data_IF_187831046560
#
_entry.id   IF_187831046560
#
_cell.length_a   1.000
_cell.length_b   1.000
_cell.length_c   1.000
_cell.angle_alpha   90.00
_cell.angle_beta   90.00
_cell.angle_gamma   90.00
#
_symmetry.space_group_name_H-M   'P 1'
#
loop_
_entity.id
_entity.type
_entity.pdbx_description
1 polymer ?
#
# COMPACT_ATOMS: atom_id res chain seq x y z
N UNK A 1 14.37 49.42 39.10
CA UNK A 1 13.89 49.53 37.67
C UNK A 1 13.14 47.32 37.56
N UNK A 2 12.24 47.02 37.68
CA UNK A 2 11.84 45.69 38.64
C UNK A 2 11.70 45.09 36.82
N UNK A 3 11.94 44.03 36.63
CA UNK A 3 12.30 43.46 35.02
C UNK A 3 11.18 42.83 35.40
N UNK A 4 10.01 43.10 34.14
CA UNK A 4 8.14 41.86 34.78
C UNK A 4 8.48 40.87 33.64
N UNK A 5 9.73 40.01 34.03
CA UNK A 5 9.10 38.74 33.63
C UNK A 5 7.83 38.16 33.53
N UNK A 6 7.00 38.11 32.58
CA UNK A 6 5.75 37.84 32.12
C UNK A 6 5.87 36.24 32.30
N UNK A 7 5.15 35.69 32.79
CA UNK A 7 5.11 33.93 32.81
C UNK A 7 4.38 33.49 31.59
N UNK A 8 5.35 32.71 30.75
CA UNK A 8 5.05 32.29 29.77
C UNK A 8 3.91 31.22 30.32
N UNK A 9 2.92 31.75 29.46
CA UNK A 9 1.43 30.93 29.84
C UNK A 9 1.75 29.77 29.59
N UNK A 10 1.47 28.28 30.59
CA UNK A 10 2.21 27.27 30.17
C UNK A 10 1.21 26.81 29.18
N UNK A 11 2.26 26.45 28.21
CA UNK A 11 1.88 25.61 27.11
C UNK A 11 1.77 24.50 27.24
N UNK A 12 0.08 23.94 26.77
CA UNK A 12 -0.63 22.71 27.54
C UNK A 12 0.14 21.79 27.03
N UNK A 13 0.69 20.57 27.45
CA UNK A 13 1.09 19.65 26.81
C UNK A 13 0.15 18.83 26.26
N UNK A 14 0.26 19.02 24.83
CA UNK A 14 -0.33 17.44 24.06
C UNK A 14 -0.35 16.74 24.54
N UNK A 15 -1.61 16.30 24.73
CA UNK A 15 -1.58 14.82 24.54
C UNK A 15 -0.60 14.29 24.19
N UNK A 16 0.30 13.14 24.49
CA UNK A 16 1.40 12.21 23.21
C UNK A 16 0.34 11.79 21.87
N UNK A 17 -0.53 11.29 22.56
CA UNK A 17 -1.21 10.50 21.73
C UNK A 17 -2.25 10.96 20.72
N UNK A 18 -2.75 12.83 20.85
CA UNK A 18 -2.51 13.55 19.85
C UNK A 18 -1.75 14.47 19.17
N UNK A 19 -0.60 14.26 19.55
CA UNK A 19 0.57 14.56 18.98
C UNK A 19 0.93 13.45 17.77
N UNK A 20 1.14 12.18 17.83
CA UNK A 20 1.51 11.18 17.09
C UNK A 20 0.35 10.86 15.98
N UNK A 21 -1.30 11.13 16.32
CA UNK A 21 -2.13 11.43 15.58
C UNK A 21 -1.55 12.59 14.16
N UNK A 22 -1.79 13.56 14.76
CA UNK A 22 -1.33 14.73 14.01
C UNK A 22 -0.15 14.07 13.13
N UNK A 23 0.82 13.75 13.57
CA UNK A 23 2.17 13.34 13.22
C UNK A 23 1.79 12.06 11.79
N UNK A 24 1.04 11.27 12.03
CA UNK A 24 0.62 10.30 11.18
C UNK A 24 -0.25 10.93 10.15
N UNK A 25 -1.15 11.97 10.39
CA UNK A 25 -1.93 11.86 9.96
C UNK A 25 -1.45 13.35 8.22
N UNK A 26 -0.17 14.02 9.14
CA UNK A 26 0.45 15.17 8.02
C UNK A 26 1.33 14.16 7.43
N UNK A 27 2.10 12.97 7.64
CA UNK A 27 2.75 12.05 6.99
C UNK A 27 2.07 11.06 5.90
N UNK A 28 0.66 10.60 6.34
CA UNK A 28 0.29 9.97 5.40
C UNK A 28 -0.93 11.24 4.20
N UNK A 29 -0.98 12.01 4.38
CA UNK A 29 -1.47 13.27 3.83
C UNK A 29 -0.38 13.97 2.89
N UNK A 30 0.86 13.88 3.12
CA UNK A 30 2.30 14.08 2.37
C UNK A 30 2.43 12.88 1.07
N UNK A 31 2.33 11.93 1.97
CA UNK A 31 2.41 9.96 1.31
C UNK A 31 1.60 10.17 -0.32
N UNK A 32 0.19 10.45 0.58
CA UNK A 32 -0.55 10.10 -0.63
C UNK A 32 -1.08 11.66 -1.73
N UNK A 33 -0.09 12.88 -1.50
CA UNK A 33 0.12 13.63 -2.82
C UNK A 33 0.91 14.01 -3.34
N UNK A 34 1.94 12.86 -2.71
CA UNK A 34 2.96 12.84 -3.57
C UNK A 34 2.96 11.26 -4.53
N UNK A 35 2.11 10.33 -4.62
CA UNK A 35 1.46 9.31 -4.82
C UNK A 35 0.30 9.74 -6.18
N UNK A 36 -0.24 10.59 -5.84
CA UNK A 36 -1.56 11.06 -6.89
C UNK A 36 -1.78 12.13 -7.68
N UNK A 37 -0.48 13.38 -7.11
CA UNK A 37 -0.38 14.64 -7.60
C UNK A 37 0.75 15.06 -8.41
N UNK A 38 1.91 13.98 -8.38
CA UNK A 38 3.34 13.66 -8.68
C UNK A 38 3.08 13.79 -10.28
N UNK A 39 2.41 12.77 -10.48
CA UNK A 39 2.34 12.64 -12.11
C UNK A 39 1.12 12.62 -12.69
N UNK A 40 1.22 13.61 -13.76
CA UNK A 40 -0.39 13.84 -14.29
C UNK A 40 -1.20 13.04 -14.80
N UNK A 41 -0.71 11.51 -14.75
CA UNK A 41 -0.78 10.24 -15.53
C UNK A 41 -0.67 9.01 -14.35
N UNK A 42 -0.06 9.35 -13.11
CA UNK A 42 -0.05 8.27 -12.21
C UNK A 42 -0.99 7.47 -11.72
N UNK A 43 -2.27 8.09 -11.63
CA UNK A 43 -3.53 7.45 -11.46
C UNK A 43 -4.34 6.94 -12.04
N UNK A 44 -3.93 7.48 -13.61
CA UNK A 44 -4.23 6.46 -14.51
C UNK A 44 -3.77 4.86 -14.76
N UNK A 45 -2.11 4.90 -14.98
CA UNK A 45 -1.63 4.12 -14.64
C UNK A 45 -2.22 2.99 -13.51
N UNK A 46 -1.99 3.60 -12.59
CA UNK A 46 -2.32 3.11 -10.88
C UNK A 46 -3.71 1.72 -11.65
N UNK A 47 -4.45 2.16 -12.31
CA UNK A 47 -5.68 1.51 -12.14
C UNK A 47 -5.63 0.81 -13.92
N UNK A 48 -4.57 1.42 -15.05
CA UNK A 48 -4.67 0.58 -16.08
C UNK A 48 -3.26 -0.56 -16.21
N UNK A 49 -2.65 -0.38 -15.32
CA UNK A 49 -1.41 -1.28 -14.98
C UNK A 49 -2.02 -3.03 -15.00
N UNK A 50 -2.87 -2.99 -13.57
CA UNK A 50 -3.21 -4.53 -13.12
C UNK A 50 -4.54 -4.65 -14.23
N UNK A 51 -5.25 -3.71 -15.00
CA UNK A 51 -6.03 -4.11 -16.02
C UNK A 51 -5.66 -4.62 -17.35
N UNK A 52 -4.23 -4.03 -17.35
CA UNK A 52 -3.82 -4.59 -18.78
C UNK A 52 -3.25 -5.78 -18.57
N UNK A 53 -2.75 -6.20 -17.49
CA UNK A 53 -2.27 -7.21 -17.27
C UNK A 53 -2.95 -8.14 -16.86
N UNK A 54 -4.12 -8.37 -16.16
CA UNK A 54 -5.65 -9.13 -16.32
C UNK A 54 -6.29 -8.99 -17.51
N UNK A 55 -6.21 -8.30 -18.69
CA UNK A 55 -6.71 -8.37 -20.23
C UNK A 55 -6.12 -9.27 -20.75
N UNK A 56 -4.52 -8.78 -20.73
CA UNK A 56 -3.66 -9.64 -21.42
C UNK A 56 -3.63 -11.55 -21.15
N UNK A 57 -3.27 -11.74 -19.60
CA UNK A 57 -3.68 -12.68 -19.38
C UNK A 57 -4.79 -13.49 -19.72
N UNK A 58 -6.34 -12.92 -19.58
CA UNK A 58 -7.37 -13.29 -19.66
C UNK A 58 -7.59 -13.77 -21.35
N UNK A 59 -6.58 -13.26 -22.22
CA UNK A 59 -6.90 -13.42 -23.50
C UNK A 59 -5.71 -14.30 -23.70
N UNK A 60 -4.87 -14.78 -23.41
CA UNK A 60 -3.68 -15.57 -23.76
C UNK A 60 -4.46 -16.82 -23.35
N UNK A 61 -5.18 -16.78 -22.15
CA UNK A 61 -5.83 -18.26 -21.75
C UNK A 61 -6.66 -18.64 -23.01
N UNK A 62 -8.02 -17.43 -23.02
CA UNK A 62 -8.87 -17.86 -23.36
C UNK A 62 -8.35 -18.15 -25.38
N UNK A 63 -6.84 -18.22 -25.76
CA UNK A 63 -6.50 -18.53 -27.01
C UNK A 63 -5.91 -19.81 -27.12
N UNK A 64 -5.18 -20.05 -25.70
CA UNK A 64 -4.54 -21.78 -25.47
C UNK A 64 -5.43 -22.04 -24.82
N UNK A 65 -6.06 -21.92 -24.05
CA UNK A 65 -6.70 -23.30 -22.66
C UNK A 65 -8.06 -23.14 -23.25
N UNK A 66 -8.94 -23.18 -24.73
CA UNK A 66 -10.38 -22.96 -24.42
C UNK A 66 -10.92 -24.69 -23.65
N UNK A 67 -11.31 -24.31 -22.55
CA UNK A 67 -11.99 -25.26 -21.69
C UNK A 67 -11.60 -26.11 -20.43
N UNK A 68 -10.46 -25.93 -20.03
CA UNK A 68 -10.24 -26.10 -18.93
C UNK A 68 -11.20 -25.09 -17.53
N UNK A 69 -11.66 -25.28 -16.96
CA UNK A 69 -12.51 -25.24 -15.74
C UNK A 69 -11.36 -25.29 -14.56
N UNK A 70 -11.17 -24.09 -13.39
CA UNK A 70 -10.00 -24.25 -12.83
C UNK A 70 -10.92 -24.47 -11.30
N UNK A 71 -10.94 -26.35 -11.10
CA UNK A 71 -11.73 -26.40 -9.62
C UNK A 71 -12.83 -26.17 -9.13
N UNK A 72 -13.69 -25.90 -9.89
CA UNK A 72 -15.50 -25.33 -10.23
C UNK A 72 -15.14 -23.73 -9.33
N UNK A 73 -14.57 -23.05 -10.06
CA UNK A 73 -13.83 -21.29 -10.24
C UNK A 73 -14.30 -20.78 -11.31
N UNK A 74 -14.90 -19.73 -11.81
CA UNK A 74 -14.69 -19.56 -12.84
C UNK A 74 -13.40 -18.59 -13.03
N UNK A 75 -12.42 -19.06 -13.75
CA UNK A 75 -11.55 -18.36 -14.64
C UNK A 75 -10.97 -16.92 -14.05
N UNK A 76 -12.03 -15.94 -14.55
CA UNK A 76 -11.66 -14.62 -14.55
C UNK A 76 -12.03 -13.93 -13.03
N UNK A 77 -12.42 -14.21 -11.96
CA UNK A 77 -12.63 -14.20 -10.88
C UNK A 77 -11.52 -14.69 -9.71
N UNK A 78 -10.97 -15.77 -10.16
CA UNK A 78 -9.77 -16.32 -9.75
C UNK A 78 -8.60 -16.01 -9.79
N UNK A 79 -8.23 -15.21 -11.09
CA UNK A 79 -7.08 -14.31 -11.64
C UNK A 79 -7.26 -13.23 -10.95
N UNK A 80 -8.31 -12.34 -10.98
CA UNK A 80 -8.58 -11.07 -10.12
C UNK A 80 -8.09 -10.87 -8.69
N UNK A 81 -8.73 -11.71 -8.31
CA UNK A 81 -8.44 -11.92 -6.55
C UNK A 81 -7.03 -12.04 -6.72
N UNK A 82 -6.29 -13.25 -6.93
CA UNK A 82 -4.55 -13.95 -7.20
C UNK A 82 -3.85 -12.71 -7.22
N UNK A 83 -4.00 -11.99 -8.26
CA UNK A 83 -3.56 -10.98 -8.83
C UNK A 83 -3.32 -9.94 -7.54
N UNK A 84 -4.62 -9.16 -7.06
CA UNK A 84 -4.77 -8.31 -6.38
C UNK A 84 -4.12 -8.57 -5.10
N UNK A 85 -4.50 -9.35 -4.79
CA UNK A 85 -4.00 -10.27 -3.15
C UNK A 85 -2.13 -9.92 -3.73
N UNK A 86 -2.03 -10.89 -5.02
CA UNK A 86 -0.29 -11.20 -5.15
C UNK A 86 0.07 -9.33 -4.61
N UNK A 87 -0.55 -8.72 -5.62
CA UNK A 87 0.26 -7.42 -5.44
C UNK A 87 0.25 -6.31 -4.11
N UNK A 88 -1.34 -6.87 -3.83
CA UNK A 88 -1.09 -6.33 -2.52
C UNK A 88 0.23 -6.86 -1.83
N UNK A 89 0.17 -7.27 -1.07
CA UNK A 89 1.66 -8.24 -0.69
C UNK A 89 2.82 -7.58 -1.37
N UNK A 90 3.46 -7.90 -2.58
CA UNK A 90 4.20 -7.40 -3.30
C UNK A 90 4.40 -5.81 -3.06
N UNK A 91 3.41 -5.15 -3.24
CA UNK A 91 3.48 -3.42 -3.72
C UNK A 91 3.71 -3.24 -2.09
N UNK A 92 3.02 -3.65 -1.02
CA UNK A 92 3.93 -3.58 0.61
C UNK A 92 5.28 -3.51 1.01
N UNK A 93 5.67 -4.53 0.40
CA UNK A 93 6.98 -5.16 0.53
C UNK A 93 8.19 -3.99 -0.43
N UNK A 94 7.72 -3.86 -1.66
CA UNK A 94 9.00 -3.00 -2.37
C UNK A 94 8.52 -1.65 -1.90
N UNK A 95 7.35 -1.18 -1.39
CA UNK A 95 7.11 0.52 -0.68
C UNK A 95 7.79 1.03 0.38
N UNK A 96 7.52 -0.10 1.62
CA UNK A 96 8.82 -0.47 2.85
C UNK A 96 9.84 0.12 2.46
N UNK A 97 10.63 -0.81 1.00
CA UNK A 97 11.73 -0.78 1.00
C UNK A 97 12.39 0.78 0.27
N UNK A 98 13.32 1.56 0.72
CA UNK A 98 13.88 2.61 0.64
C UNK A 98 12.76 4.14 1.21
N UNK A 99 12.03 3.31 2.68
CA UNK A 99 10.54 4.60 3.28
C UNK A 99 11.54 4.99 4.06
N UNK A 100 12.70 4.74 4.98
CA UNK A 100 13.59 5.24 5.86
C UNK A 100 14.45 6.16 5.31
N UNK A 101 15.07 6.25 3.97
CA UNK A 101 15.91 6.40 3.15
C UNK A 101 15.39 7.94 2.87
N UNK A 102 13.99 8.18 2.13
CA UNK A 102 13.27 8.89 1.58
C UNK A 102 12.63 9.77 2.63
N UNK A 103 12.94 9.57 4.14
CA UNK A 103 12.45 10.28 4.87
C UNK A 103 13.39 10.58 5.79
N UNK A 104 14.62 10.39 6.01
CA UNK A 104 15.91 10.88 6.55
C UNK A 104 16.07 12.05 7.04
N UNK A 105 15.44 13.15 6.02
CA UNK A 105 15.38 15.05 6.77
C UNK A 105 14.49 14.76 7.81
N UNK A 106 13.34 13.73 7.90
CA UNK A 106 12.27 14.04 8.90
C UNK A 106 12.70 13.48 10.17
N UNK A 107 14.11 12.79 10.14
CA UNK A 107 13.86 11.84 11.88
C UNK A 107 14.90 13.48 12.85
N UNK A 108 15.36 14.45 11.96
CA UNK A 108 15.51 15.20 12.43
C UNK A 108 14.30 15.80 13.56
N UNK A 109 13.10 15.78 13.61
CA UNK A 109 13.02 15.85 14.75
C UNK A 109 11.95 14.73 15.36
N UNK A 110 12.36 14.84 16.42
CA UNK A 110 11.88 13.72 17.66
C UNK A 110 10.84 13.09 17.78
N UNK A 111 9.94 14.05 17.08
CA UNK A 111 8.58 13.33 17.25
C UNK A 111 8.14 12.16 15.85
N UNK A 112 9.50 11.97 15.16
CA UNK A 112 9.29 11.28 13.65
C UNK A 112 10.22 9.70 14.25
N UNK A 113 9.60 8.58 14.06
CA UNK A 113 10.27 7.66 14.23
C UNK A 113 10.60 6.46 13.05
N UNK A 114 11.67 6.55 12.56
CA UNK A 114 11.48 5.55 11.10
C UNK A 114 10.51 4.39 10.93
N UNK A 115 10.06 3.76 11.97
CA UNK A 115 8.62 2.75 11.77
C UNK A 115 7.45 3.86 11.42
N UNK A 116 7.29 4.52 11.83
CA UNK A 116 6.10 5.39 11.32
C UNK A 116 6.03 5.28 9.80
N UNK A 117 7.14 5.85 9.58
CA UNK A 117 7.69 6.46 7.64
C UNK A 117 6.98 4.73 7.34
N UNK A 118 7.43 3.61 7.53
CA UNK A 118 7.00 2.20 6.75
C UNK A 118 5.78 1.56 6.71
N UNK A 119 5.48 2.16 8.28
CA UNK A 119 3.91 1.82 8.35
C UNK A 119 2.47 2.78 7.52
N UNK A 120 2.99 4.19 7.46
CA UNK A 120 2.42 4.92 6.58
C UNK A 120 1.88 4.87 5.43
N UNK A 121 3.55 4.03 4.88
CA UNK A 121 3.30 3.69 3.15
C UNK A 121 2.45 2.35 3.17
N UNK A 122 2.78 1.40 3.91
CA UNK A 122 2.19 0.49 3.69
C UNK A 122 0.78 0.34 4.08
N UNK A 123 0.65 1.35 5.24
CA UNK A 123 -1.12 2.10 4.74
C UNK A 123 -1.94 2.21 3.61
N UNK A 124 -1.23 3.21 3.28
CA UNK A 124 -1.72 4.05 1.91
C UNK A 124 -1.76 2.89 1.17
N UNK A 125 -1.03 2.34 0.69
CA UNK A 125 -0.62 1.27 -0.10
C UNK A 125 -1.48 0.05 -0.52
N UNK A 126 -1.61 -0.39 0.88
CA UNK A 126 -3.27 -1.20 1.16
C UNK A 126 -4.58 -0.33 1.19
N UNK A 127 -4.50 0.66 0.84
CA UNK A 127 -5.95 1.32 1.11
C UNK A 127 -5.90 1.74 -0.67
N UNK A 128 -5.27 2.08 -0.97
CA UNK A 128 -5.11 2.16 -2.71
C UNK A 128 -5.16 0.82 -3.19
N UNK A 129 -4.79 -0.07 -2.82
CA UNK A 129 -4.84 -1.90 -3.38
C UNK A 129 -6.87 -2.14 -3.19
N UNK A 130 -7.13 -2.38 -1.19
CA UNK A 130 -8.28 -2.06 -1.54
C UNK A 130 -9.42 -1.51 -2.10
N UNK A 131 -9.04 -0.60 -2.55
CA UNK A 131 -10.25 0.83 -3.34
C UNK A 131 -10.30 -0.09 -5.27
N UNK A 132 -8.69 -0.59 -5.61
CA UNK A 132 -8.74 -0.84 -6.84
C UNK A 132 -9.67 -2.05 -6.71
N UNK A 133 -9.04 -3.19 -5.92
CA UNK A 133 -9.70 -4.69 -5.33
C UNK A 133 -11.43 -4.65 -5.62
N UNK A 134 -11.94 -3.40 -4.98
CA UNK A 134 -13.54 -2.92 -4.39
C UNK A 134 -13.97 -2.32 -5.83
N UNK A 135 -13.08 -1.82 -6.54
CA UNK A 135 -13.53 -1.07 -8.09
C UNK A 135 -13.14 -2.20 -9.08
N UNK A 136 -12.43 -3.18 -9.00
CA UNK A 136 -12.55 -4.06 -10.21
C UNK A 136 -13.74 -5.33 -9.68
N UNK A 137 -14.03 -5.41 -8.61
CA UNK A 137 -15.27 -6.59 -7.82
C UNK A 137 -16.10 -6.01 -8.76
N UNK A 138 -16.99 -4.46 -8.29
CA UNK A 138 -18.19 -3.76 -8.56
C UNK A 138 -17.78 -3.52 -10.15
N UNK A 139 -16.82 -3.40 -11.57
CA UNK A 139 -16.99 -3.41 -13.11
C UNK A 139 -16.93 -4.83 -13.55
N UNK A 140 -16.34 -5.86 -12.51
CA UNK A 140 -16.84 -7.11 -12.85
C UNK A 140 -18.24 -7.61 -12.86
N UNK A 141 -19.01 -7.37 -11.70
CA UNK A 141 -19.98 -7.95 -11.47
C UNK A 141 -21.05 -6.83 -12.57
N UNK A 142 -20.83 -5.72 -12.62
CA UNK A 142 -21.84 -4.89 -13.64
C UNK A 142 -21.59 -5.69 -15.16
N UNK A 143 -20.15 -6.07 -15.83
CA UNK A 143 -19.49 -6.86 -16.90
C UNK A 143 -20.83 -8.37 -16.71
N UNK A 144 -21.41 -9.14 -15.71
CA UNK A 144 -21.81 -10.00 -15.49
C UNK A 144 -20.90 -10.94 -15.55
N UNK A 145 -19.80 -10.61 -15.13
CA UNK A 145 -18.80 -12.38 -14.19
C UNK A 145 -19.06 -12.26 -12.65
N UNK A 146 -19.54 -13.33 -12.55
CA UNK A 146 -20.12 -13.83 -11.33
C UNK A 146 -18.79 -13.58 -10.27
N UNK A 147 -18.43 -12.67 -9.74
CA UNK A 147 -17.27 -12.03 -8.53
C UNK A 147 -17.56 -11.45 -7.26
N UNK A 148 -19.04 -11.43 -6.96
CA UNK A 148 -19.38 -11.74 -5.52
C UNK A 148 -19.14 -12.88 -4.70
N UNK A 149 -18.16 -13.15 -3.93
CA UNK A 149 -17.94 -13.92 -3.48
C UNK A 149 -19.30 -14.34 -2.48
N UNK A 150 -19.17 -16.07 -2.25
CA UNK A 150 -20.26 -16.54 -1.23
C UNK A 150 -19.69 -16.51 -0.10
N UNK A 151 -19.22 -15.98 0.18
CA UNK A 151 -18.71 -15.84 1.78
C UNK A 151 -17.66 -14.31 1.99
N UNK A 152 -18.42 -13.19 1.75
CA UNK A 152 -17.84 -11.73 1.85
C UNK A 152 -16.97 -11.39 2.95
N UNK A 153 -17.25 -12.48 4.27
CA UNK A 153 -16.49 -12.36 5.46
C UNK A 153 -15.56 -13.08 5.22
N UNK A 154 -15.47 -13.99 5.10
CA UNK A 154 -14.29 -15.29 4.75
C UNK A 154 -12.74 -13.83 3.79
N UNK A 155 -13.23 -13.17 2.61
CA UNK A 155 -12.79 -12.79 1.39
C UNK A 155 -11.85 -11.63 2.45
N UNK A 156 -12.75 -11.20 2.85
CA UNK A 156 -12.15 -9.52 3.99
C UNK A 156 -11.28 -10.12 4.97
N UNK A 157 -11.24 -11.01 5.83
CA UNK A 157 -10.56 -11.46 6.49
C UNK A 157 -9.51 -12.16 6.09
N UNK A 158 -9.21 -12.59 4.99
CA UNK A 158 -8.03 -13.34 4.18
C UNK A 158 -7.30 -11.77 3.53
N UNK A 159 -8.13 -10.62 2.69
CA UNK A 159 -7.85 -9.85 2.63
C UNK A 159 -6.54 -8.88 3.79
N UNK A 160 -7.22 -8.77 5.03
CA UNK A 160 -7.00 -7.88 5.85
C UNK A 160 -4.97 -8.97 6.39
N UNK A 161 -5.46 -10.38 6.91
CA UNK A 161 -4.52 -11.12 7.09
C UNK A 161 -3.46 -10.88 6.15
N UNK A 162 -3.53 -10.90 4.68
CA UNK A 162 -2.48 -10.68 3.81
C UNK A 162 -2.01 -9.23 3.50
N UNK A 163 -2.88 -8.51 3.96
CA UNK A 163 -2.37 -7.24 4.23
C UNK A 163 -1.41 -6.85 5.66
N UNK A 164 -1.80 -7.45 6.66
CA UNK A 164 -0.93 -7.69 7.58
C UNK A 164 0.46 -8.39 7.68
N UNK A 165 0.35 -9.41 6.92
CA UNK A 165 1.78 -10.30 6.48
C UNK A 165 2.43 -9.45 5.49
N UNK A 166 2.19 -8.59 4.63
CA UNK A 166 2.83 -7.47 4.04
C UNK A 166 3.47 -6.65 4.96
N UNK A 167 2.74 -6.00 5.45
CA UNK A 167 3.36 -5.08 7.03
C UNK A 167 4.44 -5.53 7.31
N UNK A 168 4.45 -7.04 8.27
CA UNK A 168 5.41 -7.72 8.35
C UNK A 168 6.43 -7.43 7.85
N UNK A 169 6.72 -8.44 6.37
CA UNK A 169 7.49 -8.58 5.25
C UNK A 169 8.09 -7.16 5.09
N UNK A 170 7.42 -5.87 4.76
CA UNK A 170 7.84 -5.11 4.45
C UNK A 170 8.70 -3.84 5.43
N UNK A 171 8.30 -4.30 7.08
CA UNK A 171 9.39 -4.11 8.21
C UNK A 171 10.40 -4.37 7.86
N UNK A 172 10.65 -5.81 7.92
CA UNK A 172 11.39 -6.22 7.78
C UNK A 172 12.76 -6.08 6.50
N UNK A 173 11.53 -6.13 5.40
CA UNK A 173 12.62 -5.76 4.21
C UNK A 173 13.13 -4.16 4.19
N UNK A 174 12.55 -3.33 4.93
CA UNK A 174 12.88 -1.98 5.09
C UNK A 174 14.21 -1.73 6.29
N UNK A 175 14.30 -2.63 7.04
CA UNK A 175 14.85 -2.51 8.28
C UNK A 175 16.29 -3.52 7.28
N UNK A 176 16.45 -4.24 6.41
CA UNK A 176 17.39 -5.16 5.69
C UNK A 176 18.18 -4.09 5.38
N UNK A 177 17.47 -3.57 4.54
CA UNK A 177 17.76 -2.97 3.26
C UNK A 177 18.46 -1.21 3.68
N UNK A 178 18.42 -0.73 5.30
CA UNK A 178 18.93 0.40 5.68
C UNK A 178 20.38 -0.79 6.04
N UNK A 179 20.14 -1.91 6.83
CA UNK A 179 21.48 -2.75 7.17
C UNK A 179 22.37 -3.00 6.47
N UNK A 180 21.86 -3.39 5.17
CA UNK A 180 22.77 -4.07 3.92
C UNK A 180 22.35 -3.48 2.74
N UNK A 181 23.28 -2.35 2.04
CA UNK A 181 23.00 -1.72 0.86
C UNK A 181 23.20 -2.54 -0.16
N UNK A 182 23.83 -3.44 -0.34
CA UNK A 182 24.01 -4.36 -1.28
C UNK A 182 22.22 -5.13 -1.73
N UNK A 183 21.72 -5.37 -0.30
CA UNK A 183 20.68 -6.22 -0.74
C UNK A 183 19.45 -5.27 -1.04
N UNK A 184 19.55 -3.87 -0.40
CA UNK A 184 18.74 -2.52 -1.45
C UNK A 184 18.88 -2.37 -2.77
N UNK A 185 19.88 -2.67 -3.22
CA UNK A 185 20.40 -2.36 -4.92
C UNK A 185 19.86 -3.96 -5.76
N UNK A 186 19.33 -4.86 -4.77
CA UNK A 186 19.55 -6.44 -5.81
C UNK A 186 17.96 -6.09 -6.13
N UNK A 187 16.71 -5.49 -4.49
CA UNK A 187 16.03 -5.96 -4.95
C UNK A 187 15.23 -4.50 -5.87
N UNK A 188 16.61 -3.53 -5.90
CA UNK A 188 15.82 -2.39 -6.95
C UNK A 188 15.87 -2.61 -8.18
N UNK A 189 17.23 -3.53 -8.86
CA UNK A 189 16.93 -3.85 -10.44
C UNK A 189 16.24 -4.99 -10.96
N UNK A 190 15.48 -4.96 -10.02
CA UNK A 190 13.40 -5.84 -10.65
C UNK A 190 12.67 -4.85 -11.16
N UNK A 191 13.35 -2.94 -10.98
CA UNK A 191 12.38 -2.38 -11.47
C UNK A 191 12.72 -1.45 -12.67
N UNK A 192 13.71 -1.89 -13.21
CA UNK A 192 14.13 -1.22 -14.75
C UNK A 192 13.54 -1.68 -15.94
#
# INVERSE_FOLDING_TARGET
MADSMLPIAGARSRGAWRVARSVWFAMFMREAISRTMADRMGWFWMIFEPLAIIGVMVSIRGLFMSGSEISGADHVPWMIVGLMGFGLFRENMMRALGAIDANKGLFAYRQVKPVDTVLVRCFLEGMLKSFLFLMFMLIGDLLQFELMPDHPLGVLLDWLSLWALGWGAGLTVSVLGDLVPEFGRVVRIDRK
#
